data_IF_526783374000
#
_entry.id   IF_526783374000
#
_cell.length_a   1.000
_cell.length_b   1.000
_cell.length_c   1.000
_cell.angle_alpha   90.00
_cell.angle_beta   90.00
_cell.angle_gamma   90.00
#
_symmetry.space_group_name_H-M   'P 1'
#
loop_
_entity.id
_entity.type
_entity.pdbx_description
1 polymer ?
#
# COMPACT_ATOMS: atom_id res chain seq x y z
N UNK A 1 6.65 8.13 3.16
CA UNK A 1 5.90 7.05 2.48
C UNK A 1 4.72 7.31 1.96
N UNK A 2 3.45 7.27 2.06
CA UNK A 2 2.05 7.81 1.73
C UNK A 2 2.21 9.49 1.71
N UNK A 3 2.98 10.08 2.01
CA UNK A 3 3.56 11.80 1.72
C UNK A 3 4.23 11.99 0.89
N UNK A 4 4.80 11.22 0.16
CA UNK A 4 5.82 10.90 -1.09
C UNK A 4 5.13 11.49 -2.37
N UNK A 5 5.14 12.31 -2.89
CA UNK A 5 4.72 12.83 -4.37
C UNK A 5 4.95 11.59 -5.45
N UNK A 6 6.12 10.81 -5.19
CA UNK A 6 6.32 10.08 -5.93
C UNK A 6 5.70 8.85 -6.05
N UNK A 7 5.18 8.62 -5.29
CA UNK A 7 3.93 6.93 -4.91
C UNK A 7 2.58 7.87 -4.88
N UNK A 8 2.06 8.69 -4.86
CA UNK A 8 0.61 9.56 -4.90
C UNK A 8 0.05 9.07 -6.11
N UNK A 9 0.64 9.00 -7.25
CA UNK A 9 0.17 8.33 -8.54
C UNK A 9 -0.10 6.53 -8.20
N UNK A 10 0.35 5.67 -7.92
CA UNK A 10 0.41 4.36 -7.13
C UNK A 10 -0.40 4.01 -5.92
N UNK A 11 -0.33 4.61 -5.11
CA UNK A 11 -0.70 4.69 -4.01
C UNK A 11 -0.93 5.82 -3.02
N UNK A 12 -2.35 6.28 -2.50
CA UNK A 12 -2.62 7.74 -1.88
C UNK A 12 -3.72 7.53 -0.13
N UNK A 13 -3.56 8.49 0.03
CA UNK A 13 -4.68 8.33 0.76
C UNK A 13 -6.11 8.70 0.29
N UNK A 14 -7.14 8.51 1.41
CA UNK A 14 -8.06 8.74 0.63
C UNK A 14 -8.97 9.98 1.60
N UNK A 15 -9.75 11.04 0.72
CA UNK A 15 -9.93 12.25 0.91
C UNK A 15 -10.13 12.55 2.57
N UNK A 16 -10.59 11.35 3.56
CA UNK A 16 -10.53 11.74 4.84
C UNK A 16 -9.52 10.84 5.66
N UNK A 17 -8.38 10.69 4.79
CA UNK A 17 -7.51 9.87 5.35
C UNK A 17 -7.21 9.07 6.29
N UNK A 18 -8.89 8.38 6.22
CA UNK A 18 -9.10 6.94 7.10
C UNK A 18 -8.58 5.60 6.18
N UNK A 19 -8.59 5.66 5.07
CA UNK A 19 -7.93 4.93 4.07
C UNK A 19 -6.67 5.09 3.46
N UNK A 20 -6.09 4.29 2.65
CA UNK A 20 -5.22 4.55 1.61
C UNK A 20 -6.27 3.43 0.47
N UNK A 21 -5.89 4.49 -0.61
CA UNK A 21 -5.83 3.57 -2.00
C UNK A 21 -4.83 3.21 -2.94
N UNK A 22 -4.91 1.68 -3.38
CA UNK A 22 -3.88 1.85 -4.19
C UNK A 22 -4.52 1.87 -5.43
N UNK A 23 -3.66 2.21 -6.57
CA UNK A 23 -4.18 2.76 -7.76
C UNK A 23 -3.79 1.93 -8.92
N UNK A 24 -2.64 1.58 -8.39
CA UNK A 24 -1.94 0.58 -8.94
C UNK A 24 -1.19 -0.48 -8.41
N UNK A 25 -1.56 -2.03 -8.50
CA UNK A 25 -1.54 -2.93 -7.71
C UNK A 25 -0.10 -3.33 -7.84
N UNK A 26 0.54 -3.28 -9.24
CA UNK A 26 1.43 -3.74 -10.03
C UNK A 26 2.68 -3.34 -9.76
N UNK A 27 2.53 -1.96 -9.55
CA UNK A 27 3.42 -0.59 -9.31
C UNK A 27 3.70 -0.81 -8.20
N UNK A 28 2.51 -0.82 -7.19
CA UNK A 28 2.57 -0.72 -5.56
C UNK A 28 3.69 -1.95 -5.39
N UNK A 29 3.21 -3.03 -6.02
CA UNK A 29 4.46 -4.37 -5.39
C UNK A 29 5.70 -4.24 -5.87
N UNK A 30 5.96 -3.57 -7.27
CA UNK A 30 7.51 -3.53 -7.51
C UNK A 30 8.31 -2.42 -7.05
N UNK A 31 7.85 -1.29 -7.00
CA UNK A 31 7.96 0.33 -6.49
C UNK A 31 8.01 0.07 -4.87
N UNK A 32 6.94 0.30 -4.38
CA UNK A 32 6.74 0.11 -2.73
C UNK A 32 6.80 -0.56 -1.81
N UNK A 33 6.48 -2.01 -1.93
CA UNK A 33 6.44 -3.54 -1.65
C UNK A 33 8.15 -3.51 -1.01
N UNK A 34 9.08 -3.61 -2.20
CA UNK A 34 10.30 -3.90 -1.88
C UNK A 34 11.00 -2.85 -0.43
N UNK A 35 10.63 -1.69 -0.64
CA UNK A 35 11.36 -0.80 0.06
C UNK A 35 10.72 -0.95 1.78
N UNK A 36 9.31 -1.14 1.73
CA UNK A 36 8.67 -1.58 3.03
C UNK A 36 9.33 -3.05 3.35
N UNK A 37 9.37 -3.83 2.35
CA UNK A 37 9.52 -5.44 3.02
C UNK A 37 10.73 -6.54 2.03
N UNK A 38 11.12 -7.16 2.49
CA UNK A 38 12.19 -7.61 1.97
C UNK A 38 12.19 -8.97 0.62
N UNK A 39 10.86 -8.62 0.63
CA UNK A 39 9.91 -9.20 -0.28
C UNK A 39 8.68 -8.98 -0.63
N UNK A 40 8.63 -8.89 -2.34
CA UNK A 40 7.43 -8.71 -3.04
C UNK A 40 5.80 -9.21 -2.72
N UNK A 41 5.93 -9.91 -1.81
CA UNK A 41 4.55 -10.73 -1.80
C UNK A 41 3.40 -9.75 -1.15
N UNK A 42 2.42 -9.74 -2.44
CA UNK A 42 1.11 -9.55 -1.97
C UNK A 42 0.52 -10.06 -0.71
N UNK A 43 0.20 -11.04 -0.67
CA UNK A 43 -0.70 -12.16 0.17
C UNK A 43 -0.26 -11.70 1.56
N UNK A 44 1.57 -11.57 1.87
CA UNK A 44 2.08 -11.18 2.97
C UNK A 44 1.44 -9.29 3.20
N UNK A 45 1.47 -8.68 2.59
CA UNK A 45 1.05 -7.67 2.86
C UNK A 45 -0.44 -7.25 3.13
N UNK A 46 -1.73 -7.88 2.49
CA UNK A 46 -2.84 -8.18 2.74
C UNK A 46 -2.73 -8.81 4.12
N UNK A 47 -1.87 -9.85 4.54
CA UNK A 47 -1.95 -10.33 5.99
C UNK A 47 -1.84 -9.60 6.70
N UNK A 48 -0.69 -8.61 6.95
CA UNK A 48 0.07 -7.50 7.70
C UNK A 48 -1.42 -6.90 7.80
N UNK A 49 -2.34 -6.06 7.00
CA UNK A 49 -3.10 -5.14 7.11
C UNK A 49 -4.40 -5.81 7.75
N UNK A 50 -4.58 -7.01 7.36
CA UNK A 50 -5.71 -7.09 8.39
C UNK A 50 -4.89 -7.72 9.81
N UNK A 51 -3.90 -7.88 10.07
CA UNK A 51 -3.45 -8.30 11.76
C UNK A 51 -3.62 -6.74 12.35
N UNK A 52 -3.24 -5.75 12.06
CA UNK A 52 -3.55 -4.16 12.18
C UNK A 52 -4.87 -3.85 11.76
N UNK A 53 -5.84 -4.92 11.63
CA UNK A 53 -6.91 -4.04 11.86
C UNK A 53 -7.63 -3.69 10.18
N UNK A 54 -6.99 -3.57 9.27
CA UNK A 54 -7.52 -3.01 8.39
C UNK A 54 -7.55 -4.38 7.10
N UNK A 55 -9.28 -3.92 6.98
CA UNK A 55 -9.96 -4.41 5.23
C UNK A 55 -10.04 -4.02 4.07
N UNK A 56 -9.96 -4.93 2.94
CA UNK A 56 -10.31 -4.64 1.90
C UNK A 56 -11.82 -4.21 1.91
N UNK A 57 -12.02 -3.23 1.62
CA UNK A 57 -13.34 -2.77 0.90
C UNK A 57 -13.62 -2.56 -0.22
#
# INVERSE_FOLDING_TARGET
MLEDSSIQSIVSWGPERDRFVVKDTDEFLKSVLPGLFNHSNFASFVRQLNKYGFHKI
#
